data_IF_423653800091
#
_entry.id   IF_423653800091
#
_cell.length_a   1.000
_cell.length_b   1.000
_cell.length_c   1.000
_cell.angle_alpha   90.00
_cell.angle_beta   90.00
_cell.angle_gamma   90.00
#
_symmetry.space_group_name_H-M   'P 1'
#
loop_
_entity.id
_entity.type
_entity.pdbx_description
1 polymer ?
#
# COMPACT_ATOMS: atom_id res chain seq x y z
N UNK A 1 9.92 1.76 -23.03
CA UNK A 1 11.35 3.09 -22.94
C UNK A 1 12.11 2.21 -21.75
N UNK A 2 13.23 2.95 -22.27
CA UNK A 2 14.55 2.29 -21.42
C UNK A 2 14.34 3.19 -20.45
N UNK A 3 14.78 2.63 -19.08
CA UNK A 3 14.96 3.81 -17.93
C UNK A 3 16.16 4.43 -17.30
N UNK A 4 16.05 6.10 -16.95
CA UNK A 4 17.12 6.62 -16.64
C UNK A 4 17.43 7.38 -18.49
N UNK A 5 16.66 7.73 -18.82
CA UNK A 5 17.06 8.49 -20.38
C UNK A 5 16.66 9.30 -20.44
N UNK A 6 15.33 9.63 -19.71
CA UNK A 6 14.42 10.87 -19.97
C UNK A 6 13.91 10.82 -18.82
N UNK A 7 12.89 12.55 -17.58
CA UNK A 7 12.31 12.51 -17.22
C UNK A 7 10.93 12.66 -17.87
N UNK A 8 10.10 11.52 -16.69
CA UNK A 8 8.55 12.02 -17.07
C UNK A 8 7.92 12.91 -15.81
N UNK A 9 6.84 14.01 -16.68
CA UNK A 9 6.68 14.76 -16.32
C UNK A 9 5.05 14.04 -15.67
N UNK A 10 4.57 14.70 -14.09
CA UNK A 10 3.51 14.17 -13.06
C UNK A 10 3.43 14.98 -11.60
N UNK A 11 3.15 13.49 -11.04
CA UNK A 11 2.67 14.59 -9.73
C UNK A 11 3.78 15.82 -9.06
N UNK A 12 3.07 16.69 -8.33
CA UNK A 12 3.74 17.56 -7.61
C UNK A 12 4.43 17.43 -6.57
N UNK A 13 5.30 16.70 -5.80
CA UNK A 13 6.40 16.14 -4.74
C UNK A 13 6.59 17.36 -4.37
N UNK A 14 7.16 16.94 -3.24
CA UNK A 14 7.92 17.79 -2.06
C UNK A 14 8.73 16.84 -1.59
N UNK A 15 8.84 15.43 -1.23
CA UNK A 15 9.95 14.57 -1.04
C UNK A 15 9.91 13.03 -1.62
N UNK A 16 10.92 12.32 -2.22
CA UNK A 16 10.66 10.82 -2.60
C UNK A 16 11.24 10.01 -1.82
N UNK A 17 11.02 9.18 -1.34
CA UNK A 17 11.58 7.87 -0.57
C UNK A 17 11.48 6.76 -1.02
N UNK A 18 12.44 5.94 -1.02
CA UNK A 18 12.55 4.63 -1.43
C UNK A 18 12.89 3.57 -0.31
N UNK A 19 12.13 2.70 -0.29
CA UNK A 19 12.34 1.02 -0.28
C UNK A 19 13.44 -0.02 -0.83
N UNK A 20 13.48 -1.26 -0.33
CA UNK A 20 14.39 -2.09 -1.30
C UNK A 20 13.18 -2.59 -2.40
N UNK A 21 12.08 -2.13 -2.65
CA UNK A 21 10.83 -3.06 -3.82
C UNK A 21 9.47 -1.46 -3.89
N UNK A 22 9.66 -0.23 -3.26
CA UNK A 22 8.75 0.44 -3.61
C UNK A 22 9.28 1.67 -3.70
N UNK A 23 8.71 2.74 -4.24
CA UNK A 23 8.82 3.93 -4.18
C UNK A 23 7.47 4.52 -3.27
N UNK A 24 7.73 5.53 -2.48
CA UNK A 24 7.27 6.63 -1.80
C UNK A 24 7.43 8.31 -2.24
N UNK A 25 6.12 8.89 -2.16
CA UNK A 25 6.29 10.33 -2.33
C UNK A 25 5.58 11.01 -1.32
N UNK A 26 5.73 12.26 -1.01
CA UNK A 26 5.26 13.57 -0.17
C UNK A 26 4.69 13.97 -1.41
N UNK A 27 3.09 14.81 -1.71
CA UNK A 27 3.05 15.94 -2.43
C UNK A 27 3.25 17.04 -1.75
N UNK A 28 3.22 18.34 -2.22
CA UNK A 28 3.51 19.18 -1.61
C UNK A 28 2.25 19.87 -0.92
N UNK A 29 1.10 19.27 -0.93
CA UNK A 29 0.24 19.71 -0.21
C UNK A 29 0.32 18.94 1.25
N UNK A 30 1.14 17.96 1.23
CA UNK A 30 1.51 16.81 2.67
C UNK A 30 0.85 15.57 2.47
N UNK A 31 -0.08 15.42 1.58
CA UNK A 31 -0.43 13.87 1.06
C UNK A 31 0.77 12.74 0.78
N UNK A 32 0.25 11.34 1.51
CA UNK A 32 1.20 10.23 0.78
C UNK A 32 1.40 9.58 -0.41
N UNK A 33 1.75 8.84 -1.42
CA UNK A 33 1.36 7.86 -2.22
C UNK A 33 2.53 6.90 -2.49
N UNK A 34 2.31 5.98 -2.43
CA UNK A 34 3.19 4.51 -2.87
C UNK A 34 3.47 4.54 -4.69
N UNK A 35 4.18 4.13 -5.03
CA UNK A 35 3.95 3.60 -6.46
C UNK A 35 4.07 1.81 -6.45
N UNK A 36 3.09 1.43 -7.64
CA UNK A 36 2.40 0.13 -6.94
C UNK A 36 3.50 -0.40 -8.67
N UNK A 37 3.01 -1.64 -9.33
CA UNK A 37 3.75 -2.27 -10.03
C UNK A 37 5.27 -2.30 -10.80
N UNK A 38 5.81 -1.57 -9.62
CA UNK A 38 7.25 -1.50 -9.92
C UNK A 38 7.91 -2.98 -9.62
N UNK A 39 8.43 -3.48 -11.14
CA UNK A 39 9.37 -4.31 -11.12
C UNK A 39 10.70 -4.21 -12.04
N UNK A 40 11.42 -5.36 -12.45
CA UNK A 40 12.86 -5.20 -13.21
C UNK A 40 12.17 -4.99 -14.44
N UNK A 41 11.11 -5.80 -15.37
CA UNK A 41 10.41 -5.79 -16.56
C UNK A 41 9.65 -4.17 -16.49
N UNK A 42 9.38 -3.22 -15.44
CA UNK A 42 8.40 -2.59 -15.47
C UNK A 42 8.60 -1.44 -14.18
N UNK A 43 9.94 -1.01 -14.03
CA UNK A 43 10.61 -0.56 -13.36
C UNK A 43 9.51 0.99 -13.07
N UNK A 44 9.52 1.85 -13.98
CA UNK A 44 8.54 3.03 -13.97
C UNK A 44 6.89 2.89 -13.15
N UNK A 45 6.33 1.61 -12.79
CA UNK A 45 5.26 1.19 -11.82
C UNK A 45 4.14 1.22 -12.92
N UNK A 46 2.88 1.02 -12.63
CA UNK A 46 1.81 1.11 -13.09
C UNK A 46 0.93 2.46 -12.63
N UNK A 47 0.57 3.02 -11.44
CA UNK A 47 0.27 3.44 -10.68
C UNK A 47 0.47 4.12 -9.20
N UNK A 48 0.07 5.06 -8.70
CA UNK A 48 0.38 6.16 -7.51
C UNK A 48 -0.99 5.59 -6.63
N UNK A 49 -0.82 4.83 -5.72
CA UNK A 49 -1.93 4.62 -4.80
C UNK A 49 -1.53 5.75 -3.59
N UNK A 50 -3.04 6.99 -3.33
CA UNK A 50 -2.76 7.34 -1.89
C UNK A 50 -2.91 6.77 -0.30
N UNK A 51 -2.26 7.04 0.10
CA UNK A 51 -2.48 6.58 1.65
C UNK A 51 -2.84 7.31 2.34
N UNK A 52 -3.74 7.08 3.35
CA UNK A 52 -4.86 8.09 4.39
C UNK A 52 -3.38 8.70 5.37
N UNK A 53 -3.70 9.97 5.34
CA UNK A 53 -2.71 11.04 6.33
C UNK A 53 -2.09 11.65 5.44
N UNK A 54 -1.54 12.72 6.08
CA UNK A 54 -0.51 13.80 5.55
C UNK A 54 0.95 13.82 6.62
N UNK A 55 1.86 14.10 6.71
CA UNK A 55 2.85 14.39 7.06
C UNK A 55 3.73 15.66 6.91
N UNK A 56 4.41 16.08 7.82
CA UNK A 56 5.58 16.94 7.51
C UNK A 56 7.04 15.85 7.68
N UNK A 57 7.33 15.87 6.21
CA UNK A 57 8.28 14.71 6.24
C UNK A 57 7.86 13.13 6.58
N UNK A 58 8.32 12.26 5.71
CA UNK A 58 8.40 10.81 5.85
C UNK A 58 9.40 10.12 5.44
N UNK A 59 9.81 8.84 6.19
CA UNK A 59 10.61 7.66 5.95
C UNK A 59 10.15 6.50 5.70
N UNK A 60 10.99 5.93 4.71
CA UNK A 60 10.87 4.01 4.62
C UNK A 60 11.92 3.19 4.99
N UNK A 61 12.16 2.23 5.50
CA UNK A 61 13.22 1.45 5.82
C UNK A 61 13.27 0.34 4.67
N UNK A 62 14.38 -0.48 3.99
CA UNK A 62 14.13 -1.11 3.18
C UNK A 62 13.32 -2.27 3.14
N UNK A 63 12.55 -2.30 4.44
CA UNK A 63 11.75 -3.59 5.09
C UNK A 63 10.46 -2.78 4.54
N UNK A 64 10.04 -1.87 4.17
CA UNK A 64 8.47 -1.20 3.59
C UNK A 64 7.95 -0.44 5.34
N UNK A 65 9.18 -0.69 5.98
CA UNK A 65 8.08 0.11 7.42
C UNK A 65 8.17 1.78 7.16
N UNK A 66 6.68 2.60 7.04
CA UNK A 66 6.75 3.71 6.88
C UNK A 66 6.76 4.32 8.86
N UNK A 67 7.71 5.42 8.44
CA UNK A 67 7.94 6.77 9.38
C UNK A 67 7.26 8.25 9.31
N UNK A 68 6.77 8.39 10.00
CA UNK A 68 6.19 10.07 9.26
C UNK A 68 6.44 10.91 10.79
N UNK A 69 6.54 12.37 10.59
CA UNK A 69 6.92 13.88 11.42
C UNK A 69 5.29 13.87 11.15
N UNK A 70 3.92 13.95 12.12
CA UNK A 70 2.97 14.25 12.06
C UNK A 70 2.63 15.69 11.81
N UNK A 71 2.04 16.65 11.39
CA UNK A 71 1.65 17.73 11.12
C UNK A 71 1.79 18.90 12.57
N UNK A 72 1.71 18.18 13.53
CA UNK A 72 1.80 18.62 14.73
C UNK A 72 3.38 18.15 15.29
N UNK A 73 4.09 17.55 14.54
CA UNK A 73 5.29 17.32 14.99
C UNK A 73 5.28 15.96 16.15
N UNK A 74 4.59 15.34 15.86
CA UNK A 74 4.77 14.09 16.22
C UNK A 74 5.54 12.50 15.33
N UNK A 75 5.78 11.85 16.26
CA UNK A 75 6.56 10.94 15.41
C UNK A 75 5.51 9.73 15.18
N UNK A 76 5.21 8.98 13.76
CA UNK A 76 4.41 8.19 13.78
C UNK A 76 5.09 6.99 12.88
N UNK A 77 4.14 6.26 13.38
CA UNK A 77 4.56 4.75 12.37
C UNK A 77 3.48 3.78 12.14
N UNK A 78 3.20 3.66 10.26
CA UNK A 78 2.73 2.98 9.91
C UNK A 78 2.17 1.48 9.99
N UNK A 79 1.29 0.84 10.65
CA UNK A 79 1.55 -0.68 10.75
C UNK A 79 -0.12 -1.26 10.05
N UNK A 80 0.82 -1.83 8.63
CA UNK A 80 -0.06 -2.72 7.78
C UNK A 80 -0.24 -4.29 8.29
N UNK A 81 -1.40 -4.43 8.86
CA UNK A 81 -1.86 -5.67 8.97
C UNK A 81 -2.35 -6.25 7.55
N UNK A 82 -1.31 -7.18 7.44
CA UNK A 82 -2.11 -8.30 6.15
C UNK A 82 -3.46 -8.91 6.48
N UNK A 83 -4.37 -8.58 6.27
CA UNK A 83 -5.00 -10.02 6.26
C UNK A 83 -5.33 -11.14 5.95
N UNK A 84 -5.04 -12.28 6.77
CA UNK A 84 -4.71 -13.29 5.81
C UNK A 84 -5.76 -13.36 5.09
N UNK A 85 -5.64 -13.64 3.54
CA UNK A 85 -6.64 -14.36 2.48
C UNK A 85 -7.19 -15.83 2.95
N UNK A 86 -8.39 -15.93 3.49
CA UNK A 86 -9.25 -17.11 3.94
C UNK A 86 -9.33 -17.89 2.00
N UNK A 87 -8.41 -19.01 2.14
CA UNK A 87 -8.19 -19.74 0.80
C UNK A 87 -9.64 -20.10 0.68
N UNK A 88 -10.37 -19.73 -0.68
CA UNK A 88 -11.43 -20.14 -0.61
C UNK A 88 -11.54 -21.75 -0.83
N UNK A 89 -11.80 -21.95 -0.26
CA UNK A 89 -12.14 -23.83 0.41
C UNK A 89 -12.47 -24.31 -0.90
N UNK A 90 -12.08 -25.07 -1.89
CA UNK A 90 -12.36 -25.47 -3.62
C UNK A 90 -13.99 -26.43 -2.79
N UNK A 91 -15.18 -26.53 -3.34
CA UNK A 91 -16.45 -26.69 -3.28
C UNK A 91 -16.15 -28.08 -2.92
N UNK A 92 -16.40 -28.71 -1.86
CA UNK A 92 -16.79 -30.23 -1.72
C UNK A 92 -18.18 -30.33 -2.40
N UNK A 93 -17.41 -31.13 -3.43
CA UNK A 93 -18.09 -32.15 -4.73
C UNK A 93 -18.95 -33.13 -4.09
N UNK A 94 -19.90 -32.71 -3.25
CA UNK A 94 -20.60 -33.98 -2.78
C UNK A 94 -22.04 -33.26 -2.12
N UNK A 95 -23.33 -33.96 -2.69
CA UNK A 95 -24.32 -33.53 -1.42
C UNK A 95 -24.18 -34.19 -0.35
N UNK A 96 -24.32 -33.97 0.30
CA UNK A 96 -24.75 -34.32 1.67
C UNK A 96 -25.35 -33.31 3.07
N UNK A 97 -26.45 -33.48 2.98
CA UNK A 97 -27.72 -32.54 4.14
C UNK A 97 -26.73 -32.64 5.41
N UNK A 98 -26.45 -31.94 6.44
CA UNK A 98 -26.58 -31.57 7.58
C UNK A 98 -26.74 -30.30 7.92
N UNK A 99 -28.13 -30.11 8.18
CA UNK A 99 -28.51 -28.75 9.26
C UNK A 99 -27.12 -27.92 10.36
N UNK A 100 -27.08 -27.01 10.47
CA UNK A 100 -26.75 -25.66 11.59
C UNK A 100 -25.33 -25.89 10.76
N UNK A 101 -25.57 -24.64 10.25
CA UNK A 101 -24.05 -23.67 10.54
C UNK A 101 -24.80 -22.29 10.20
N UNK A 102 -25.63 -21.56 11.12
CA UNK A 102 -26.38 -20.60 11.08
C UNK A 102 -25.43 -19.89 12.36
N UNK A 103 -23.71 -19.32 12.64
CA UNK A 103 -23.72 -18.52 13.19
C UNK A 103 -22.27 -17.66 12.18
N UNK A 104 -22.20 -16.32 11.94
CA UNK A 104 -21.01 -15.98 11.90
C UNK A 104 -21.42 -15.19 10.75
N UNK A 105 -22.25 -14.68 10.19
CA UNK A 105 -22.35 -13.60 8.86
C UNK A 105 -22.73 -12.13 9.64
N UNK A 106 -21.44 -11.99 10.58
CA UNK A 106 -21.24 -10.41 10.66
C UNK A 106 -21.24 -9.69 9.60
N UNK A 107 -22.66 -8.84 9.14
CA UNK A 107 -22.64 -7.67 9.04
C UNK A 107 -21.81 -6.51 8.94
N UNK A 108 -20.84 -5.99 8.49
CA UNK A 108 -19.91 -4.84 8.93
C UNK A 108 -20.83 -3.39 8.66
N UNK A 109 -21.47 -2.63 9.42
CA UNK A 109 -22.11 -1.35 9.46
C UNK A 109 -20.60 -0.40 9.10
#
# INVERSE_FOLDING_TARGET
MPVGTDWGAGLAVSQLVLSSWTVWVRCVNGDLARRYGVSDRNPAGDYWKKIPGNANWFTVTPEDELWAVTLIGGLSRRLTKLLPQTPCRPAPSGPSLTADDVEDEWELI
#
